data_IF_221283361161
#
_entry.id   IF_221283361161
#
_cell.length_a   1.000
_cell.length_b   1.000
_cell.length_c   1.000
_cell.angle_alpha   90.00
_cell.angle_beta   90.00
_cell.angle_gamma   90.00
#
_symmetry.space_group_name_H-M   'P 1'
#
loop_
_entity.id
_entity.type
_entity.pdbx_description
1 polymer ?
#
# COMPACT_ATOMS: atom_id res chain seq x y z
N UNK A 1 10.23 5.93 9.06
CA UNK A 1 10.59 4.74 9.73
C UNK A 1 8.96 4.74 9.93
N UNK A 2 7.57 3.43 10.63
CA UNK A 2 6.53 3.64 11.16
C UNK A 2 6.49 3.85 12.40
N UNK A 3 6.08 4.17 13.16
CA UNK A 3 5.67 4.61 14.46
C UNK A 3 4.47 4.78 15.12
N UNK A 4 4.05 4.01 15.83
CA UNK A 4 2.63 4.65 16.77
C UNK A 4 2.50 5.03 18.20
N UNK A 5 1.84 5.89 18.12
CA UNK A 5 1.95 5.93 20.00
C UNK A 5 0.63 5.42 20.21
N UNK A 6 0.62 4.53 21.29
CA UNK A 6 -0.13 3.68 21.69
C UNK A 6 -0.80 3.94 23.39
N UNK A 7 -1.62 4.59 23.41
CA UNK A 7 -2.59 4.88 24.30
C UNK A 7 -2.85 3.33 25.89
N UNK A 8 -3.15 3.94 26.94
CA UNK A 8 -3.51 3.02 27.82
C UNK A 8 -4.72 2.18 27.84
N UNK A 9 -5.65 2.78 26.59
CA UNK A 9 -6.91 2.84 26.28
C UNK A 9 -7.28 1.44 25.35
N UNK A 10 -5.91 1.59 24.22
CA UNK A 10 -6.29 0.83 23.11
C UNK A 10 -5.13 -0.45 23.19
N UNK A 11 -6.27 -1.70 22.68
CA UNK A 11 -5.78 -3.47 22.96
C UNK A 11 -4.62 -3.05 22.12
N UNK A 12 -3.63 -4.20 22.57
CA UNK A 12 -2.71 -4.75 21.74
C UNK A 12 -2.98 -5.12 20.22
N UNK A 13 -3.98 -5.98 19.55
CA UNK A 13 -4.57 -5.93 19.21
C UNK A 13 -4.88 -5.08 17.53
N UNK A 14 -5.24 -3.61 18.23
CA UNK A 14 -5.48 -2.99 17.48
C UNK A 14 -4.42 -2.09 17.33
N UNK A 15 -3.50 -1.74 18.81
CA UNK A 15 -2.31 -1.24 18.32
C UNK A 15 -1.15 -1.68 16.92
N UNK A 16 -1.19 -3.06 17.32
CA UNK A 16 -0.74 -4.10 16.06
C UNK A 16 -1.30 -3.40 14.36
N UNK A 17 -3.12 -3.95 14.78
CA UNK A 17 -3.20 -3.33 13.09
C UNK A 17 -3.54 -2.12 12.71
N UNK A 18 -2.91 -0.97 13.29
CA UNK A 18 -2.74 0.13 12.66
C UNK A 18 -1.16 0.30 12.80
N UNK A 19 -0.17 -0.09 13.26
CA UNK A 19 1.13 -0.38 12.91
C UNK A 19 1.10 -0.98 11.45
N UNK A 20 0.89 -2.10 11.34
CA UNK A 20 0.34 -3.06 10.38
C UNK A 20 0.26 -1.93 9.25
N UNK A 21 -1.13 -0.95 9.45
CA UNK A 21 -1.32 -0.62 8.33
C UNK A 21 -0.45 0.65 7.67
N UNK A 22 0.34 1.01 8.63
CA UNK A 22 1.18 2.21 8.60
C UNK A 22 2.35 1.49 7.67
N UNK A 23 2.68 0.43 7.96
CA UNK A 23 3.81 -0.41 7.21
C UNK A 23 3.53 -0.36 6.09
N UNK A 24 2.21 -1.46 5.51
CA UNK A 24 1.64 -1.33 4.31
C UNK A 24 1.83 -0.24 3.70
N UNK A 25 1.29 1.26 4.20
CA UNK A 25 0.82 2.16 3.41
C UNK A 25 2.51 2.67 2.73
N UNK A 26 3.57 2.67 3.79
CA UNK A 26 4.73 2.94 3.68
C UNK A 26 5.47 1.92 2.82
N UNK A 27 5.13 0.92 2.24
CA UNK A 27 5.75 0.18 1.25
C UNK A 27 6.76 -0.76 1.45
N UNK A 28 7.22 0.00 2.99
CA UNK A 28 8.63 -1.00 3.36
C UNK A 28 9.05 -2.41 3.39
N UNK A 29 7.80 -3.22 3.01
CA UNK A 29 8.20 -4.98 2.59
C UNK A 29 8.47 -5.00 1.02
N UNK A 30 7.54 -4.00 0.61
CA UNK A 30 7.71 -3.89 -1.28
C UNK A 30 8.89 -3.42 -1.40
N UNK A 31 8.97 -2.13 -0.84
CA UNK A 31 10.88 -1.76 -1.09
C UNK A 31 11.90 -2.72 -1.12
N UNK A 32 11.83 -3.13 0.18
CA UNK A 32 13.20 -4.23 0.58
C UNK A 32 13.32 -5.12 -0.27
N UNK A 33 11.57 -5.77 -0.68
CA UNK A 33 11.71 -6.95 -1.87
C UNK A 33 12.16 -6.47 -3.52
N UNK A 34 12.07 -5.25 -3.69
CA UNK A 34 12.37 -5.04 -4.71
C UNK A 34 13.67 -4.29 -4.80
N UNK A 35 14.68 -4.02 -3.49
CA UNK A 35 16.09 -3.45 -3.53
C UNK A 35 16.62 -4.79 -3.68
N UNK A 36 16.24 -6.31 -3.20
CA UNK A 36 17.18 -7.27 -3.48
C UNK A 36 18.33 -7.29 -4.58
N UNK A 37 17.63 -7.00 -6.01
CA UNK A 37 18.44 -7.01 -7.08
C UNK A 37 18.62 -5.82 -7.95
N UNK A 38 19.35 -5.39 -8.39
CA UNK A 38 19.81 -4.58 -9.34
C UNK A 38 18.51 -4.23 -10.40
N UNK A 39 17.98 -3.37 -10.58
CA UNK A 39 16.41 -3.34 -11.43
C UNK A 39 17.27 -2.13 -12.35
N UNK A 40 17.10 -1.75 -14.36
CA UNK A 40 17.70 -1.13 -14.92
C UNK A 40 16.38 0.00 -14.50
N UNK A 41 16.73 1.19 -14.68
CA UNK A 41 15.78 2.56 -14.99
C UNK A 41 14.69 2.26 -16.22
N UNK A 42 14.77 1.75 -16.95
CA UNK A 42 13.61 1.17 -18.22
C UNK A 42 12.87 -0.16 -17.45
N UNK A 43 13.25 -0.76 -16.65
CA UNK A 43 12.62 -1.84 -16.07
C UNK A 43 11.47 -1.11 -14.28
N UNK A 44 12.18 -0.25 -13.80
CA UNK A 44 11.69 0.49 -12.89
C UNK A 44 10.11 1.07 -13.60
N UNK A 45 10.67 2.23 -14.88
CA UNK A 45 9.91 3.23 -15.14
C UNK A 45 8.25 2.18 -15.78
N UNK A 46 8.66 1.11 -16.60
CA UNK A 46 8.12 0.63 -17.15
C UNK A 46 6.89 -0.55 -15.74
N UNK A 47 7.37 -0.96 -15.03
CA UNK A 47 6.98 -1.38 -13.24
C UNK A 47 5.90 -0.27 -12.73
N UNK A 48 6.58 1.06 -12.66
CA UNK A 48 5.51 2.18 -12.02
C UNK A 48 4.53 2.66 -13.15
N UNK A 49 4.46 2.45 -14.29
CA UNK A 49 3.45 2.59 -15.52
C UNK A 49 2.54 1.76 -15.29
N UNK A 50 2.65 0.49 -15.10
CA UNK A 50 1.92 -0.56 -14.97
C UNK A 50 0.96 -0.77 -13.80
N UNK A 51 1.78 -0.48 -12.47
CA UNK A 51 1.28 -0.46 -11.31
C UNK A 51 0.13 0.77 -11.14
N UNK A 52 0.25 1.97 -11.90
CA UNK A 52 -0.29 3.37 -11.51
C UNK A 52 -1.60 2.79 -12.55
N UNK A 53 -1.29 2.23 -14.09
CA UNK A 53 -2.46 2.05 -14.58
C UNK A 53 -3.64 1.15 -13.49
N UNK A 54 -2.84 0.30 -13.43
CA UNK A 54 -3.76 -1.24 -12.21
C UNK A 54 -4.47 -0.22 -10.90
N UNK A 55 -3.94 0.91 -10.55
CA UNK A 55 -4.84 1.51 -9.12
C UNK A 55 -5.77 2.42 -9.69
N UNK A 56 -5.86 3.01 -10.72
CA UNK A 56 -6.35 3.68 -11.79
C UNK A 56 -7.97 3.00 -12.25
N UNK A 57 -7.66 2.00 -12.47
CA UNK A 57 -8.73 1.02 -13.08
C UNK A 57 -9.13 0.48 -12.15
N UNK A 58 -8.96 0.19 -10.74
CA UNK A 58 -9.21 -0.82 -9.69
C UNK A 58 -10.41 0.56 -9.11
N UNK A 59 -9.99 1.82 -8.72
CA UNK A 59 -10.51 2.64 -8.56
C UNK A 59 -11.89 3.01 -9.27
N UNK A 60 -11.79 3.10 -10.55
CA UNK A 60 -12.92 3.36 -11.60
C UNK A 60 -13.73 2.26 -11.32
N UNK A 61 -13.34 0.91 -11.35
CA UNK A 61 -14.30 -0.14 -11.62
C UNK A 61 -15.15 0.14 -10.10
N UNK A 62 -14.12 -0.13 -8.67
CA UNK A 62 -14.73 0.25 -7.77
C UNK A 62 -15.81 1.48 -7.33
N UNK A 63 -15.81 2.35 -7.67
CA UNK A 63 -16.70 3.43 -8.10
C UNK A 63 -18.05 3.13 -8.62
N UNK A 64 -17.40 2.68 -9.94
CA UNK A 64 -18.43 2.57 -10.88
C UNK A 64 -19.47 1.03 -10.03
N UNK A 65 -19.06 0.20 -9.62
CA UNK A 65 -19.83 -0.56 -8.57
C UNK A 65 -20.53 -0.20 -7.38
N UNK A 66 -20.25 0.49 -6.58
CA UNK A 66 -20.95 1.39 -5.72
C UNK A 66 -22.21 2.21 -6.28
N UNK A 67 -22.11 2.60 -7.26
CA UNK A 67 -23.03 4.17 -8.50
C UNK A 67 -24.39 3.00 -8.79
N UNK A 68 -23.88 1.35 -9.15
CA UNK A 68 -24.63 0.44 -9.72
C UNK A 68 -25.88 0.07 -8.36
N UNK A 69 -25.24 0.40 -7.35
CA UNK A 69 -25.98 -0.45 -6.07
C UNK A 69 -26.71 0.92 -4.93
N UNK A 70 -26.80 1.68 -5.91
CA UNK A 70 -27.46 3.12 -5.52
C UNK A 70 -28.61 3.22 -5.89
#
# INVERSE_FOLDING_TARGET
MPGIIVNSRDSFDDAYRKFKKQCDRNLIVIEARARQYHETETEKRKKEKIATRKKILKKIYTLRRYESRL
#
